data_IF_061518300361
#
_entry.id   IF_061518300361
#
_cell.length_a   1.000
_cell.length_b   1.000
_cell.length_c   1.000
_cell.angle_alpha   90.00
_cell.angle_beta   90.00
_cell.angle_gamma   90.00
#
_symmetry.space_group_name_H-M   'P 1'
#
loop_
_entity.id
_entity.type
_entity.pdbx_description
1 polymer ?
#
# COMPACT_ATOMS: atom_id res chain seq x y z
N UNK A 1 12.42 19.20 -13.08
CA UNK A 1 10.98 18.60 -13.07
C UNK A 1 10.89 17.09 -14.36
N UNK A 2 11.59 16.05 -14.12
CA UNK A 2 11.39 14.88 -15.00
C UNK A 2 10.63 14.09 -14.41
N UNK A 3 9.31 13.79 -14.88
CA UNK A 3 8.23 13.01 -14.63
C UNK A 3 7.65 12.28 -15.82
N UNK A 4 8.33 11.20 -16.34
CA UNK A 4 8.02 10.68 -17.12
C UNK A 4 6.38 9.73 -17.42
N UNK A 5 5.75 10.52 -17.96
CA UNK A 5 4.22 10.03 -17.89
C UNK A 5 3.86 9.20 -18.94
N UNK A 6 3.72 7.63 -17.91
CA UNK A 6 3.06 6.57 -18.89
C UNK A 6 1.32 6.57 -17.89
N UNK A 7 0.67 6.82 -19.13
CA UNK A 7 -1.17 6.86 -18.85
C UNK A 7 -1.14 5.47 -17.42
N UNK A 8 -1.70 6.23 -16.56
CA UNK A 8 -2.08 5.63 -15.18
C UNK A 8 -1.06 4.83 -14.57
N UNK A 9 -0.05 5.56 -14.36
CA UNK A 9 1.21 5.31 -13.33
C UNK A 9 1.22 6.23 -12.10
N UNK A 10 0.95 5.98 -11.29
CA UNK A 10 1.03 7.24 -10.51
C UNK A 10 2.30 7.55 -9.92
N UNK A 11 3.59 7.87 -10.09
CA UNK A 11 5.10 8.28 -9.40
C UNK A 11 4.78 9.34 -8.67
N UNK A 12 5.10 9.15 -7.56
CA UNK A 12 5.10 9.96 -6.37
C UNK A 12 6.54 11.01 -6.75
N UNK A 13 5.93 12.20 -7.44
CA UNK A 13 7.12 12.83 -8.05
C UNK A 13 7.84 13.53 -6.54
N UNK A 14 8.94 12.78 -5.74
CA UNK A 14 9.58 13.95 -5.32
C UNK A 14 10.02 15.63 -5.56
N UNK A 15 9.00 16.55 -4.41
CA UNK A 15 9.74 17.59 -4.50
C UNK A 15 11.49 17.71 -3.63
N UNK A 16 11.97 18.15 -4.29
CA UNK A 16 13.30 18.52 -4.10
C UNK A 16 13.19 19.15 -2.68
N UNK A 17 11.74 20.04 -2.60
CA UNK A 17 11.62 21.41 -1.73
C UNK A 17 10.64 21.30 -0.70
N UNK A 18 10.11 20.26 -0.62
CA UNK A 18 9.05 19.65 0.14
C UNK A 18 9.58 19.02 1.69
N UNK A 19 9.62 19.15 2.55
CA UNK A 19 9.64 18.45 4.06
C UNK A 19 8.59 17.12 4.12
N UNK A 20 8.17 17.07 2.60
CA UNK A 20 6.84 15.86 2.97
C UNK A 20 7.36 14.58 2.28
N UNK A 21 7.54 13.54 3.22
CA UNK A 21 7.82 11.71 3.01
C UNK A 21 7.09 11.36 2.39
N UNK A 22 6.37 11.05 0.96
CA UNK A 22 5.24 9.78 0.61
C UNK A 22 5.34 8.96 1.75
N UNK A 23 4.46 8.50 2.51
CA UNK A 23 4.41 7.09 3.12
C UNK A 23 3.55 6.19 2.19
N UNK A 24 2.70 6.39 1.07
CA UNK A 24 1.88 5.68 0.54
C UNK A 24 1.92 6.15 -0.53
N UNK A 25 1.06 5.12 -1.56
CA UNK A 25 0.80 5.96 -2.95
C UNK A 25 -0.50 6.50 -2.78
N UNK A 26 -0.89 6.84 -4.14
CA UNK A 26 -2.57 7.91 -4.30
C UNK A 26 -3.41 7.46 -3.60
N UNK A 27 -4.42 7.92 -2.96
CA UNK A 27 -5.35 7.57 -2.40
C UNK A 27 -6.53 7.65 -3.49
N UNK A 28 -7.30 6.01 -3.56
CA UNK A 28 -8.51 6.34 -4.06
C UNK A 28 -8.69 5.77 -5.28
N UNK A 29 -7.51 5.28 -5.96
CA UNK A 29 -6.64 5.21 -7.27
C UNK A 29 -6.74 3.90 -7.92
N UNK A 30 -6.42 3.55 -9.37
CA UNK A 30 -6.10 2.57 -9.81
C UNK A 30 -4.44 2.73 -9.82
N UNK A 31 -3.90 1.70 -9.67
CA UNK A 31 -2.32 1.92 -9.11
C UNK A 31 -2.06 0.78 -10.22
N UNK A 32 -0.94 0.94 -11.08
CA UNK A 32 -0.07 0.28 -11.42
C UNK A 32 0.91 -0.40 -11.30
N UNK A 33 1.12 -1.36 -10.40
CA UNK A 33 2.26 -1.73 -9.74
C UNK A 33 3.86 -2.34 -10.26
N UNK A 34 3.32 -3.52 -11.02
CA UNK A 34 4.74 -3.80 -11.57
C UNK A 34 4.19 -4.92 -13.13
N UNK A 35 5.19 -5.23 -13.77
CA UNK A 35 4.73 -6.03 -15.03
C UNK A 35 6.08 -7.62 -15.16
N UNK A 36 6.73 -8.19 -14.11
CA UNK A 36 7.66 -8.95 -13.95
C UNK A 36 7.11 -10.04 -14.40
N UNK A 37 5.71 -10.32 -14.31
CA UNK A 37 5.09 -11.53 -14.43
C UNK A 37 4.78 -11.45 -16.14
N UNK A 38 4.64 -10.63 -16.92
CA UNK A 38 4.23 -10.66 -18.35
C UNK A 38 2.59 -9.69 -18.30
N UNK A 39 2.63 -9.64 -17.54
CA UNK A 39 0.66 -8.45 -17.51
C UNK A 39 1.81 -7.39 -16.24
N UNK A 40 0.54 -6.39 -16.33
CA UNK A 40 0.40 -5.31 -15.43
C UNK A 40 -0.42 -5.83 -14.17
N UNK A 41 0.12 -6.17 -12.87
CA UNK A 41 -0.41 -5.52 -12.26
C UNK A 41 -1.26 -4.10 -11.58
N UNK A 42 -1.97 -4.93 -10.93
CA UNK A 42 -3.03 -3.22 -10.88
C UNK A 42 -4.00 -3.32 -9.61
N UNK A 43 -4.18 -2.69 -8.82
CA UNK A 43 -5.21 -2.60 -7.62
C UNK A 43 -5.36 -1.18 -7.72
N UNK A 44 -6.84 -1.07 -6.86
CA UNK A 44 -7.31 0.00 -6.41
C UNK A 44 -6.87 0.33 -5.18
N UNK A 45 -6.26 1.07 -5.17
CA UNK A 45 -5.58 1.93 -3.75
C UNK A 45 -7.10 2.11 -2.77
N UNK A 46 -6.28 2.19 -1.44
CA UNK A 46 -7.71 2.69 -0.64
C UNK A 46 -7.56 3.75 0.09
N UNK A 47 -8.09 4.53 0.88
CA UNK A 47 -8.26 5.92 1.18
C UNK A 47 -6.98 6.54 1.74
N UNK A 48 -5.91 5.76 2.05
CA UNK A 48 -4.61 6.17 2.80
C UNK A 48 -3.71 5.49 1.48
N UNK A 49 -3.98 5.01 0.47
CA UNK A 49 -3.00 4.46 -0.91
C UNK A 49 -2.11 3.64 -0.64
N UNK A 50 -2.68 2.66 0.39
CA UNK A 50 -2.29 1.45 0.43
C UNK A 50 -3.10 0.05 -0.43
N UNK A 51 -2.37 -0.98 -1.27
CA UNK A 51 -3.34 -2.27 -1.51
C UNK A 51 -3.93 -2.35 -0.38
N UNK A 52 -5.29 -2.07 0.23
CA UNK A 52 -6.24 -3.02 0.97
C UNK A 52 -7.68 -2.16 0.12
N UNK A 53 -8.58 -3.91 0.38
CA UNK A 53 -10.07 -3.33 0.08
C UNK A 53 -10.13 -2.18 1.66
N UNK A 54 -11.25 -0.94 0.96
CA UNK A 54 -10.92 0.43 1.68
C UNK A 54 -11.78 0.03 2.98
N UNK A 55 -12.81 -0.62 3.31
CA UNK A 55 -13.75 -0.81 4.47
C UNK A 55 -12.61 -1.28 5.13
N UNK A 56 -11.55 -2.17 5.01
CA UNK A 56 -10.37 -2.98 6.13
C UNK A 56 -10.11 -1.38 7.44
N UNK A 57 -10.29 -0.56 6.87
CA UNK A 57 -10.08 1.14 7.62
C UNK A 57 -11.30 0.99 8.70
N UNK A 58 -12.83 0.43 8.19
CA UNK A 58 -13.87 0.76 9.49
C UNK A 58 -13.93 -0.14 9.91
N UNK A 59 -12.97 -1.52 10.25
CA UNK A 59 -13.10 -2.57 11.05
C UNK A 59 -12.92 -1.88 12.38
N UNK A 60 -13.67 -2.41 13.87
CA UNK A 60 -13.33 -1.93 14.79
C UNK A 60 -12.16 -2.01 15.39
N UNK A 61 -11.94 -3.55 15.17
CA UNK A 61 -10.44 -4.38 15.59
C UNK A 61 -9.78 -4.80 14.24
N UNK A 62 -8.00 -4.41 14.00
CA UNK A 62 -7.08 -4.95 13.09
C UNK A 62 -6.60 -5.98 14.16
N UNK A 63 -6.92 -7.77 13.37
CA UNK A 63 -6.22 -8.52 14.19
C UNK A 63 -4.95 -8.85 13.41
N UNK A 64 -4.72 -8.37 12.11
CA UNK A 64 -3.59 -8.33 11.50
C UNK A 64 -2.78 -7.30 10.84
N UNK A 65 -2.01 -6.57 11.12
CA UNK A 65 -0.84 -5.53 10.63
C UNK A 65 0.00 -6.41 10.12
N UNK A 66 -0.13 -6.70 8.45
CA UNK A 66 1.02 -6.38 7.60
C UNK A 66 1.83 -5.06 7.49
N UNK A 67 3.70 -5.08 7.77
CA UNK A 67 4.82 -4.01 7.79
C UNK A 67 5.43 -4.67 6.91
N UNK A 68 6.23 -4.14 5.82
CA UNK A 68 6.89 -3.99 5.01
C UNK A 68 7.38 -3.23 3.47
N UNK A 69 7.63 -4.28 2.45
CA UNK A 69 9.04 -3.84 1.39
C UNK A 69 7.59 -4.54 0.72
N UNK A 70 7.80 -4.67 -0.77
CA UNK A 70 7.50 -5.03 -2.34
C UNK A 70 6.50 -6.38 -1.71
N UNK A 71 7.16 -7.14 -1.37
CA UNK A 71 6.49 -8.43 -0.88
C UNK A 71 5.52 -8.38 -0.25
N UNK A 72 5.36 -7.56 0.60
CA UNK A 72 4.34 -7.25 1.90
C UNK A 72 3.20 -6.36 0.90
N UNK A 73 3.61 -5.42 0.33
CA UNK A 73 2.38 -5.00 -0.59
C UNK A 73 1.88 -5.18 -1.44
N UNK A 74 2.14 -6.44 -2.48
CA UNK A 74 1.56 -7.61 -3.26
C UNK A 74 2.51 -6.79 -4.53
N UNK A 75 3.45 -6.73 -4.64
CA UNK A 75 4.11 -6.48 -6.23
C UNK A 75 4.32 -7.56 -6.53
N UNK A 76 3.55 -7.15 -8.64
CA UNK A 76 3.49 -7.96 -9.36
C UNK A 76 2.18 -9.16 -8.90
N UNK A 77 1.57 -8.51 -7.61
CA UNK A 77 0.60 -9.89 -7.74
C UNK A 77 -1.07 -8.84 -7.79
N UNK A 78 -2.01 -9.73 -8.62
CA UNK A 78 -3.24 -8.55 -8.29
C UNK A 78 -3.52 -10.02 -6.95
N UNK A 79 -4.60 -8.66 -6.60
CA UNK A 79 -5.79 -9.46 -5.65
C UNK A 79 -6.86 -10.40 -6.74
N UNK A 80 -6.86 -11.81 -5.76
CA UNK A 80 -7.33 -11.91 -4.60
C UNK A 80 -5.80 -13.12 -4.19
N UNK A 81 -4.60 -12.90 -4.81
CA UNK A 81 -3.48 -13.50 -4.97
C UNK A 81 -2.35 -12.75 -3.80
N UNK A 82 -2.37 -11.92 -3.50
CA UNK A 82 -1.83 -11.09 -2.70
C UNK A 82 -1.58 -11.63 -0.95
N UNK A 83 -0.43 -11.40 -0.53
CA UNK A 83 -0.02 -11.78 0.77
C UNK A 83 -1.63 -11.35 1.76
N UNK A 84 -1.73 -9.72 1.15
CA UNK A 84 -3.24 -9.56 2.52
C UNK A 84 -4.54 -10.06 2.30
N UNK A 85 -4.44 -10.45 0.87
CA UNK A 85 -5.74 -10.88 0.38
C UNK A 85 -6.12 -12.58 0.77
N UNK A 86 -4.66 -13.06 0.64
CA UNK A 86 -4.80 -14.39 1.08
C UNK A 86 -5.13 -14.66 2.54
N UNK A 87 -4.57 -13.86 3.45
CA UNK A 87 -4.67 -13.85 4.97
C UNK A 87 -5.76 -13.68 5.17
N UNK A 88 -6.63 -12.65 5.07
CA UNK A 88 -7.97 -12.36 4.94
C UNK A 88 -8.75 -13.90 4.53
N UNK A 89 -8.75 -14.01 3.83
CA UNK A 89 -9.27 -15.22 3.33
C UNK A 89 -9.41 -16.63 4.16
N UNK A 90 -8.02 -16.41 4.74
CA UNK A 90 -7.89 -18.22 5.33
C UNK A 90 -8.04 -18.10 7.01
N UNK A 91 -7.41 -16.34 7.40
CA UNK A 91 -8.07 -16.59 8.82
C UNK A 91 -9.54 -15.61 9.17
N UNK A 92 -9.98 -15.30 8.27
CA UNK A 92 -11.27 -14.50 8.25
C UNK A 92 -11.29 -13.84 9.51
N UNK A 93 -10.32 -13.28 9.63
CA UNK A 93 -10.27 -11.69 9.93
C UNK A 93 -9.90 -10.14 9.37
N UNK A 94 -9.86 -9.36 10.03
CA UNK A 94 -9.20 -7.97 9.51
C UNK A 94 -7.93 -8.09 9.77
N UNK A 95 -7.50 -7.57 8.32
CA UNK A 95 -6.10 -7.76 7.75
C UNK A 95 -5.89 -6.47 6.90
N UNK A 96 -4.80 -5.23 7.66
CA UNK A 96 -4.47 -4.27 7.42
C UNK A 96 -3.09 -4.44 6.72
N UNK A 97 -2.62 -4.09 5.34
CA UNK A 97 -1.79 -3.95 4.77
C UNK A 97 -0.81 -2.60 4.69
N UNK A 98 0.28 -2.55 5.04
CA UNK A 98 0.68 -1.06 5.13
C UNK A 98 2.31 -1.20 4.55
N UNK A 99 2.44 -2.45 3.52
CA UNK A 99 3.38 -2.66 2.72
C UNK A 99 3.70 -1.75 1.55
N UNK A 100 4.89 -1.48 1.22
CA UNK A 100 5.17 -0.30 0.36
C UNK A 100 6.29 -0.91 -0.27
N UNK A 101 6.83 -0.34 -1.82
CA UNK A 101 7.53 -0.99 -2.86
C UNK A 101 8.70 -0.13 -2.32
N UNK A 102 9.83 -0.22 -2.27
CA UNK A 102 11.22 0.41 -1.63
C UNK A 102 11.32 1.01 -0.40
N UNK A 103 10.26 0.81 0.11
CA UNK A 103 10.21 0.93 1.52
C UNK A 103 11.69 -0.27 2.29
N UNK A 104 12.10 0.77 3.90
CA UNK A 104 12.92 -0.03 4.75
C UNK A 104 12.67 0.22 6.16
N UNK A 105 12.89 -0.25 6.72
CA UNK A 105 12.76 -0.07 8.18
C UNK A 105 12.72 1.19 9.06
N UNK A 106 13.03 2.48 8.55
CA UNK A 106 12.94 3.52 9.14
C UNK A 106 11.49 4.03 8.32
N UNK A 107 10.94 4.04 7.13
CA UNK A 107 10.16 4.24 6.47
C UNK A 107 9.05 3.46 6.75
N UNK A 108 8.67 1.68 6.92
CA UNK A 108 7.55 1.25 7.96
C UNK A 108 7.74 1.66 9.66
N UNK A 109 8.72 2.08 9.97
CA UNK A 109 8.51 2.67 11.56
C UNK A 109 7.37 3.85 11.34
N UNK A 110 8.21 5.31 10.32
CA UNK A 110 7.39 6.19 10.37
C UNK A 110 5.71 5.68 9.66
N UNK A 111 5.90 4.93 8.69
CA UNK A 111 4.58 4.20 8.51
C UNK A 111 3.42 4.29 9.60
N UNK A 112 3.97 3.15 10.44
CA UNK A 112 2.93 2.71 11.56
C UNK A 112 2.64 3.58 12.58
N UNK A 113 3.89 4.99 13.30
CA UNK A 113 3.42 5.99 13.58
C UNK A 113 2.31 6.56 13.26
N UNK A 114 2.37 6.90 11.99
CA UNK A 114 1.41 8.07 11.07
C UNK A 114 -0.14 7.35 11.07
N UNK A 115 -0.11 6.14 10.78
CA UNK A 115 -1.53 5.36 10.48
C UNK A 115 -1.97 4.41 11.79
N UNK A 116 -1.50 4.14 12.30
CA UNK A 116 -2.13 3.02 13.46
C UNK A 116 -1.91 4.21 14.95
N UNK A 117 -1.10 4.82 15.00
CA UNK A 117 -1.10 5.65 16.33
C UNK A 117 -2.44 6.42 16.72
N UNK A 118 -2.76 7.00 15.25
CA UNK A 118 -4.26 7.75 15.11
C UNK A 118 -5.22 7.18 15.25
N UNK A 119 -5.43 5.81 14.95
CA UNK A 119 -6.55 4.75 14.64
C UNK A 119 -7.06 3.84 15.68
N UNK A 120 -6.01 3.70 16.69
CA UNK A 120 -6.24 2.85 18.05
C UNK A 120 -6.53 3.63 19.42
N UNK A 121 -7.29 4.00 19.42
CA UNK A 121 -8.42 4.53 20.66
C UNK A 121 -8.66 3.53 21.72
#
# INVERSE_FOLDING_TARGET
>A
MHCNFLRKAVWVCFNKYSNILPLSSTSNSETINCNESGYYSIYQSDRYGFNNPDNEWDKKEIEYLLVGDSLTHGACVNRPNDIGSVLRNLSKKTVLNLGMGGNGPLLEYATLKEYINNSVK
#
